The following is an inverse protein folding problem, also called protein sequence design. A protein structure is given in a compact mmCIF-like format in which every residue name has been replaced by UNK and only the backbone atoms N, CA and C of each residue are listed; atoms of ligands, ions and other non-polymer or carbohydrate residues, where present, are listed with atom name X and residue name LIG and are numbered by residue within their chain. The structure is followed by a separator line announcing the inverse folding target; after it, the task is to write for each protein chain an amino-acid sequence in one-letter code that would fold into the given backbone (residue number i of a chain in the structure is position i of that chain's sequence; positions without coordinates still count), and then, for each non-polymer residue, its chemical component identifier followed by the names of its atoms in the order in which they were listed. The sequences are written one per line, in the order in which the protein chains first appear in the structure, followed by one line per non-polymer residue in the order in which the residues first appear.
data_IF_919032853047
#
_entry.id   IF_919032853047
#
_cell.length_a   1.000
_cell.length_b   1.000
_cell.length_c   1.000
_cell.angle_alpha   90.00
_cell.angle_beta   90.00
_cell.angle_gamma   90.00
#
_symmetry.space_group_name_H-M   'P 1'
#
loop_
_entity.id
_entity.type
_entity.pdbx_description
1 polymer ?
#
# COMPACT_ATOMS: atom_id res chain seq x y z
N UNK A 1 -1.64 20.18 43.85
CA UNK A 1 -2.59 18.69 43.44
C UNK A 1 -1.69 17.98 42.19
N UNK A 2 -1.01 17.20 42.61
CA UNK A 2 0.19 16.77 41.41
C UNK A 2 -0.67 15.56 41.35
N UNK A 3 -1.17 15.60 39.92
CA UNK A 3 -1.33 13.90 39.08
C UNK A 3 -0.08 13.32 39.04
N UNK A 4 0.24 12.50 39.69
CA UNK A 4 0.93 11.35 39.43
C UNK A 4 0.56 10.99 38.25
N UNK A 5 1.06 10.91 37.11
CA UNK A 5 1.10 9.85 36.09
C UNK A 5 1.85 8.55 36.31
N UNK A 6 0.91 7.55 35.67
CA UNK A 6 0.87 6.70 36.37
C UNK A 6 2.18 5.87 35.21
N UNK A 7 3.16 6.08 34.96
CA UNK A 7 3.96 5.31 34.32
C UNK A 7 3.45 3.10 34.34
N UNK A 8 2.75 3.23 33.44
CA UNK A 8 2.52 1.19 32.87
C UNK A 8 4.02 1.17 32.59
N UNK A 9 4.62 0.09 33.67
CA UNK A 9 5.74 -0.72 33.58
C UNK A 9 5.64 -1.83 32.67
N UNK A 10 5.33 -1.82 31.32
CA UNK A 10 5.52 -3.07 30.88
C UNK A 10 6.41 -4.12 30.85
N UNK A 11 5.90 -5.52 31.56
CA UNK A 11 6.37 -6.70 31.96
C UNK A 11 7.89 -6.75 30.68
N UNK A 12 8.78 -7.76 30.80
CA UNK A 12 9.81 -8.31 30.15
C UNK A 12 8.73 -8.95 28.86
N UNK A 13 7.87 -10.35 29.51
CA UNK A 13 6.91 -10.86 28.40
C UNK A 13 5.89 -10.24 27.71
N UNK A 14 5.72 -9.12 28.44
CA UNK A 14 4.96 -7.95 27.04
C UNK A 14 5.74 -7.70 26.04
N UNK A 15 6.55 -6.91 26.45
CA UNK A 15 7.72 -6.84 25.15
C UNK A 15 8.00 -7.44 24.76
N UNK A 16 8.23 -8.90 24.78
CA UNK A 16 8.68 -10.05 24.05
C UNK A 16 7.05 -10.33 23.13
N UNK A 17 6.06 -10.47 23.50
CA UNK A 17 4.64 -10.56 22.73
C UNK A 17 4.79 -9.58 21.82
N UNK A 18 5.02 -7.98 22.10
CA UNK A 18 4.46 -7.18 21.35
C UNK A 18 5.58 -6.87 20.71
N UNK A 19 6.92 -7.55 20.13
CA UNK A 19 7.86 -7.65 19.48
C UNK A 19 7.48 -8.47 18.28
N UNK A 20 6.96 -9.40 18.57
CA UNK A 20 5.99 -10.52 17.66
C UNK A 20 4.90 -10.25 17.06
N UNK A 21 4.18 -9.33 17.91
CA UNK A 21 3.32 -8.98 16.75
C UNK A 21 3.67 -7.80 15.79
N UNK A 22 4.65 -7.35 16.12
CA UNK A 22 5.46 -6.28 15.22
C UNK A 22 5.67 -6.39 13.93
N UNK A 23 6.70 -7.74 14.19
CA UNK A 23 7.30 -8.58 13.17
C UNK A 23 6.27 -8.16 11.44
N UNK A 24 4.88 -8.75 11.39
CA UNK A 24 4.51 -8.77 9.82
C UNK A 24 4.09 -6.97 9.77
N UNK A 25 4.37 -6.33 10.79
CA UNK A 25 3.89 -4.59 9.62
C UNK A 25 5.37 -4.30 9.14
N UNK A 26 6.58 -4.98 8.58
CA UNK A 26 7.30 -4.76 7.87
C UNK A 26 7.02 -5.13 6.83
N UNK A 27 6.08 -6.10 6.25
CA UNK A 27 5.51 -7.18 5.23
C UNK A 27 4.42 -5.99 4.37
N UNK A 28 3.43 -5.39 5.09
CA UNK A 28 2.27 -4.73 4.60
C UNK A 28 2.50 -3.55 3.78
N UNK A 29 4.14 -2.70 4.13
CA UNK A 29 3.83 -1.76 2.84
C UNK A 29 4.72 -2.50 2.22
N UNK A 30 5.29 -2.75 1.50
CA UNK A 30 6.08 -3.40 0.74
C UNK A 30 4.92 -4.37 -0.24
N UNK A 31 4.20 -5.18 0.72
CA UNK A 31 3.07 -6.33 -0.48
C UNK A 31 1.96 -5.23 -0.46
N UNK A 32 1.43 -3.96 -0.09
CA UNK A 32 0.40 -3.43 -0.61
C UNK A 32 0.81 -2.39 -1.79
N UNK A 33 2.68 -2.03 -1.69
CA UNK A 33 2.98 -1.14 -2.94
C UNK A 33 2.99 -2.24 -4.14
N UNK A 34 3.61 -3.61 -4.23
CA UNK A 34 3.29 -4.55 -4.75
C UNK A 34 2.06 -4.75 -5.54
N UNK A 35 0.81 -4.62 -4.80
CA UNK A 35 -0.56 -4.94 -5.14
C UNK A 35 -0.78 -3.60 -6.12
N UNK A 36 -0.35 -2.58 -5.77
CA UNK A 36 -0.95 -1.45 -5.84
C UNK A 36 -0.07 -1.17 -7.60
N UNK A 37 1.13 -1.25 -7.78
CA UNK A 37 2.01 -1.80 -9.33
C UNK A 37 1.60 -3.03 -9.91
N UNK A 38 0.71 -4.00 -9.15
CA UNK A 38 -0.09 -4.96 -10.25
C UNK A 38 -1.52 -4.33 -10.81
N UNK A 39 -1.84 -3.59 -10.14
CA UNK A 39 -2.97 -3.34 -10.50
C UNK A 39 -3.05 -2.12 -11.40
N UNK A 40 -2.19 -1.37 -11.24
CA UNK A 40 -1.72 -0.28 -12.16
C UNK A 40 -1.83 0.88 -11.79
N UNK A 41 -2.54 1.12 -10.46
CA UNK A 41 -2.92 2.59 -9.90
C UNK A 41 -1.88 3.44 -9.92
N UNK A 42 -1.22 3.51 -10.10
CA UNK A 42 -0.11 4.40 -10.21
C UNK A 42 0.02 4.73 -11.87
N UNK A 43 -0.30 3.98 -12.57
CA UNK A 43 -0.32 4.51 -14.20
C UNK A 43 -1.95 5.25 -13.81
N UNK A 44 -2.90 4.53 -13.42
CA UNK A 44 -4.73 5.06 -13.68
C UNK A 44 -4.36 6.49 -12.80
N UNK A 45 -3.77 6.70 -12.16
CA UNK A 45 -3.68 8.24 -11.94
C UNK A 45 -2.39 9.44 -12.40
N UNK A 46 -1.36 8.72 -12.86
CA UNK A 46 -0.50 8.98 -14.06
C UNK A 46 -1.42 9.81 -15.09
N UNK A 47 -2.15 8.94 -15.33
CA UNK A 47 -3.06 8.94 -17.19
C UNK A 47 -3.68 10.40 -16.52
N UNK A 48 -4.43 10.46 -15.59
CA UNK A 48 -5.47 11.82 -15.44
C UNK A 48 -4.61 12.77 -15.36
N UNK A 49 -3.21 12.95 -15.26
CA UNK A 49 -2.32 14.62 -14.98
C UNK A 49 -1.43 14.62 -14.20
N UNK A 50 -0.69 15.25 -14.07
CA UNK A 50 0.02 15.85 -13.33
C UNK A 50 -0.77 16.35 -11.55
N UNK A 51 -1.77 16.90 -12.16
CA UNK A 51 -2.49 17.78 -11.15
C UNK A 51 -3.78 17.16 -10.54
N UNK A 52 -3.85 15.81 -11.54
CA UNK A 52 -5.37 15.26 -10.76
C UNK A 52 -5.18 14.82 -9.61
N UNK A 53 -6.56 14.92 -9.10
CA UNK A 53 -6.96 14.42 -7.72
C UNK A 53 -8.04 13.46 -8.42
N UNK A 54 -7.64 11.89 -7.81
CA UNK A 54 -8.97 11.16 -7.72
C UNK A 54 -9.25 10.58 -6.65
N UNK A 55 -11.02 10.24 -6.95
CA UNK A 55 -11.56 9.36 -5.68
C UNK A 55 -11.14 7.83 -5.76
N UNK A 56 -11.20 7.05 -4.58
CA UNK A 56 -11.41 5.40 -4.87
C UNK A 56 -12.32 5.11 -5.94
N UNK A 57 -13.30 5.66 -6.12
CA UNK A 57 -14.33 5.12 -7.07
C UNK A 57 -13.63 5.40 -8.51
N UNK A 58 -13.49 6.75 -9.20
CA UNK A 58 -13.02 6.77 -10.21
C UNK A 58 -11.81 5.86 -10.85
N UNK A 59 -10.65 5.53 -9.24
CA UNK A 59 -9.92 5.08 -9.70
C UNK A 59 -10.35 3.32 -10.12
N UNK A 60 -11.20 2.84 -9.15
CA UNK A 60 -11.43 1.74 -9.12
C UNK A 60 -12.45 1.34 -10.79
N UNK A 61 -12.94 2.50 -11.09
CA UNK A 61 -13.96 2.45 -12.34
C UNK A 61 -13.10 2.13 -14.10
N UNK A 62 -11.67 2.39 -13.67
CA UNK A 62 -10.91 2.13 -14.46
C UNK A 62 -10.19 0.94 -14.83
N UNK A 63 -10.80 0.02 -13.43
CA UNK A 63 -9.85 -1.61 -13.46
C UNK A 63 -11.28 -1.95 -13.66
N UNK A 64 -10.61 -3.27 -14.98
CA UNK A 64 -11.75 -3.81 -15.58
C UNK A 64 -11.77 -5.31 -14.74
N UNK A 65 -13.10 -5.34 -13.66
CA UNK A 65 -12.86 -6.27 -12.89
C UNK A 65 -14.94 -5.93 -12.30
N UNK A 66 -15.30 -7.39 -12.23
CA UNK A 66 -16.23 -7.72 -11.78
C UNK A 66 -16.21 -8.14 -10.27
N UNK A 67 -15.27 -7.55 -9.39
CA UNK A 67 -15.56 -7.50 -8.41
C UNK A 67 -16.12 -6.43 -7.58
N UNK A 68 -17.06 -6.51 -6.87
CA UNK A 68 -18.19 -5.44 -6.44
C UNK A 68 -16.93 -4.88 -4.76
N UNK A 69 -16.13 -5.71 -4.52
CA UNK A 69 -15.53 -5.14 -3.30
C UNK A 69 -14.51 -4.02 -3.88
N UNK A 70 -13.71 -4.10 -5.13
CA UNK A 70 -13.17 -2.98 -5.63
C UNK A 70 -12.77 -1.94 -5.17
N UNK A 71 -13.89 -0.96 -5.38
CA UNK A 71 -14.06 0.00 -4.47
C UNK A 71 -13.35 0.55 -3.34
N UNK A 72 -13.87 -0.69 -2.14
CA UNK A 72 -13.58 -0.53 -1.11
C UNK A 72 -12.30 -1.09 -0.62
N UNK A 73 -11.35 -2.23 -1.47
CA UNK A 73 -9.93 -2.62 -1.56
C UNK A 73 -9.09 -1.22 -1.72
N UNK A 74 -9.26 -0.83 -2.77
CA UNK A 74 -8.54 0.74 -3.15
C UNK A 74 -8.93 1.60 -2.39
N UNK A 75 -9.96 1.89 -2.08
CA UNK A 75 -10.05 3.23 -0.40
C UNK A 75 -9.17 2.91 0.46
N UNK A 76 -8.82 1.30 0.96
CA UNK A 76 -8.35 1.17 1.37
C UNK A 76 -6.63 0.90 1.56
N UNK A 77 -6.58 0.59 0.03
CA UNK A 77 -5.14 0.58 -0.29
C UNK A 77 -4.53 2.02 -0.79
N UNK A 78 -5.18 2.94 -0.85
CA UNK A 78 -4.59 4.64 -1.01
C UNK A 78 -4.70 5.62 -0.08
N UNK A 79 -5.60 4.73 1.10
CA UNK A 79 -5.27 5.36 2.25
C UNK A 79 -4.24 5.03 3.09
N UNK A 80 -3.89 3.94 3.19
CA UNK A 80 -2.51 3.13 3.39
C UNK A 80 -1.34 3.78 3.16
N UNK A 81 -1.17 3.85 1.55
CA UNK A 81 -0.14 4.62 1.23
C UNK A 81 -0.11 6.11 1.14
N UNK A 82 -1.13 6.64 1.46
CA UNK A 82 -1.19 8.16 1.93
C UNK A 82 -0.80 8.05 3.54
N UNK A 83 -0.71 7.73 4.37
CA UNK A 83 -0.59 7.50 5.30
C UNK A 83 1.18 6.91 5.78
N UNK A 84 2.07 6.52 4.53
CA UNK A 84 3.38 6.12 4.38
C UNK A 84 4.10 7.19 3.35
N UNK A 85 3.09 8.52 3.11
CA UNK A 85 3.28 9.78 2.09
C UNK A 85 3.92 9.08 0.65
N UNK A 86 3.47 7.92 0.12
CA UNK A 86 3.47 8.07 -1.68
C UNK A 86 2.49 8.73 -1.99
N UNK A 87 1.21 8.72 -1.16
CA UNK A 87 -0.12 9.84 -2.00
C UNK A 87 0.00 10.99 -1.25
N UNK A 88 -0.55 12.01 -1.77
CA UNK A 88 -1.14 13.47 -1.20
C UNK A 88 -3.27 12.52 -0.93
N UNK A 89 -3.11 13.21 0.30
CA UNK A 89 -4.77 12.96 0.15
C UNK A 89 -5.47 14.52 1.15
N UNK A 90 -6.57 14.54 -0.11
CA UNK A 90 -7.37 15.78 0.22
C UNK A 90 -8.85 15.17 0.96
N UNK A 91 -9.21 16.35 1.25
CA UNK A 91 -10.67 15.78 1.58
C UNK A 91 -11.28 17.43 0.92
N UNK A 92 -12.46 16.67 0.10
CA UNK A 92 -13.60 17.19 -0.66
C UNK A 92 -14.89 17.45 0.24
N UNK A 93 -15.41 18.57 0.32
CA UNK A 93 -16.99 18.53 0.96
C UNK A 93 -17.54 18.32 -0.52
N UNK A 94 -18.78 17.76 -0.43
CA UNK A 94 -19.47 17.84 -1.53
C UNK A 94 -20.60 18.97 -0.86
N UNK A 95 -21.29 19.11 -1.92
CA UNK A 95 -22.53 20.46 -1.89
C UNK A 95 -23.60 19.48 -1.06
N UNK A 96 -23.50 18.13 -1.31
CA UNK A 96 -24.17 16.97 -0.68
C UNK A 96 -24.10 16.78 0.74
N UNK A 97 -22.89 17.46 1.17
CA UNK A 97 -22.67 16.91 2.81
C UNK A 97 -21.62 15.82 3.04
N UNK A 98 -21.69 14.88 1.61
CA UNK A 98 -20.58 14.05 1.32
C UNK A 98 -19.46 14.28 1.32
N UNK A 99 -18.45 13.61 2.46
CA UNK A 99 -17.00 13.70 2.18
C UNK A 99 -16.48 13.01 1.85
N UNK A 100 -15.98 13.23 0.52
CA UNK A 100 -14.97 12.26 -0.21
C UNK A 100 -13.51 12.90 -0.45
N UNK A 101 -12.24 11.51 -0.05
CA UNK A 101 -11.10 11.44 0.12
C UNK A 101 -10.54 11.67 -1.44
N UNK A 102 -9.66 12.45 -1.88
CA UNK A 102 -9.17 12.75 -3.52
C UNK A 102 -7.76 12.28 -2.97
N UNK A 103 -6.89 11.54 -4.10
CA UNK A 103 -5.58 11.72 -3.69
C UNK A 103 -4.73 11.79 -5.21
N UNK A 104 -3.54 12.38 -4.92
CA UNK A 104 -2.71 12.89 -5.81
C UNK A 104 -1.32 12.16 -5.75
N UNK A 105 -0.34 12.14 -6.76
CA UNK A 105 1.02 11.43 -6.59
C UNK A 105 1.69 11.87 -6.08
N UNK A 106 1.98 11.52 -5.23
CA UNK A 106 3.55 11.98 -4.86
C UNK A 106 5.10 12.09 -5.69
N UNK A 107 6.13 12.63 -6.19
CA UNK A 107 6.77 12.43 -6.88
C UNK A 107 7.22 11.22 -6.76
N UNK A 108 7.67 10.61 -5.95
CA UNK A 108 8.37 9.18 -5.46
C UNK A 108 7.75 7.78 -6.20
N UNK A 109 6.00 8.52 -6.58
CA UNK A 109 5.65 7.59 -7.42
C UNK A 109 5.67 7.16 -8.55
N UNK A 110 6.34 8.47 -9.18
CA UNK A 110 6.54 8.48 -10.61
C UNK A 110 7.71 7.05 -11.25
N UNK A 111 8.57 6.80 -10.25
CA UNK A 111 9.08 5.50 -10.39
C UNK A 111 8.52 3.96 -10.51
N UNK A 112 7.50 4.74 -9.95
CA UNK A 112 6.66 3.20 -10.06
C UNK A 112 5.60 3.31 -11.27
N UNK A 113 5.63 4.22 -12.60
CA UNK A 113 5.02 4.74 -13.43
C UNK A 113 6.15 4.04 -14.41
N UNK A 114 5.87 3.62 -15.36
CA UNK A 114 6.68 2.62 -16.74
C UNK A 114 7.25 4.24 -17.44
N UNK A 115 8.05 4.17 -17.99
CA UNK A 115 8.74 5.20 -19.25
C UNK A 115 8.19 4.97 -20.62
N UNK A 116 8.64 5.87 -21.16
CA UNK A 116 8.32 5.31 -22.63
C UNK A 116 9.43 3.69 -23.12
N UNK A 117 9.95 3.10 -22.51
CA UNK A 117 10.50 2.27 -22.99
C UNK A 117 9.56 1.05 -22.13
N UNK A 118 8.56 1.13 -21.27
CA UNK A 118 7.50 0.48 -20.67
C UNK A 118 8.26 -0.18 -19.22
N UNK A 119 9.53 0.57 -18.73
CA UNK A 119 9.75 0.21 -17.78
C UNK A 119 9.81 1.01 -16.28
N UNK A 120 9.86 0.09 -15.63
CA UNK A 120 10.02 1.35 -14.02
C UNK A 120 10.75 0.45 -12.82
N UNK A 121 11.23 1.23 -11.52
CA UNK A 121 11.81 1.12 -10.84
C UNK A 121 10.59 0.01 -9.56
N UNK A 122 9.68 -0.01 -10.42
CA UNK A 122 8.30 -0.70 -9.62
C UNK A 122 8.58 -2.31 -10.03
N UNK A 123 9.24 -2.45 -10.74
CA UNK A 123 10.18 -4.12 -10.97
C UNK A 123 10.75 -4.35 -10.15
N UNK A 124 11.63 -3.55 -9.76
CA UNK A 124 12.91 -3.98 -8.85
C UNK A 124 12.16 -4.41 -7.36
N UNK A 125 11.49 -3.26 -7.17
CA UNK A 125 10.21 -3.98 -5.91
C UNK A 125 9.87 -5.34 -6.12
N UNK A 126 9.28 -5.59 -6.99
CA UNK A 126 8.39 -6.97 -7.25
C UNK A 126 9.46 -7.89 -7.33
N UNK A 127 10.53 -7.87 -7.39
CA UNK A 127 11.66 -8.87 -7.69
C UNK A 127 11.62 -9.80 -5.98
N UNK A 128 11.84 -9.33 -5.18
CA UNK A 128 12.11 -10.13 -3.62
C UNK A 128 10.59 -10.73 -3.66
N UNK A 129 9.65 -10.47 -4.09
CA UNK A 129 8.27 -11.26 -4.42
C UNK A 129 7.89 -12.35 -5.41
N UNK A 130 8.74 -12.50 -6.23
CA UNK A 130 9.18 -13.23 -7.24
C UNK A 130 8.72 -14.76 -6.90
N UNK A 131 8.66 -15.91 -7.51
CA UNK A 131 8.22 -17.50 -7.15
C UNK A 131 9.75 -17.72 -6.98
N UNK A 132 10.41 -17.74 -7.78
CA UNK A 132 11.71 -18.02 -8.18
C UNK A 132 12.56 -17.44 -7.01
N UNK A 133 12.57 -16.14 -6.73
CA UNK A 133 13.09 -15.86 -5.44
C UNK A 133 12.63 -15.99 -3.45
N UNK A 134 11.50 -16.63 -3.78
CA UNK A 134 10.81 -16.77 -2.55
C UNK A 134 11.32 -18.15 -2.45
N UNK A 135 11.21 -19.26 -3.36
CA UNK A 135 12.19 -20.30 -3.27
C UNK A 135 12.97 -20.71 -3.47
N UNK A 136 14.14 -19.77 -3.46
CA UNK A 136 15.70 -19.66 -3.04
C UNK A 136 15.83 -19.81 -1.36
N UNK A 137 14.65 -19.17 -0.62
CA UNK A 137 14.62 -19.52 0.70
C UNK A 137 14.12 -20.46 1.16
N UNK A 138 13.26 -21.50 0.42
CA UNK A 138 12.85 -22.69 0.63
C UNK A 138 14.21 -24.12 1.41
N UNK A 139 13.53 -24.09 2.57
CA UNK A 139 14.40 -25.57 3.02
C UNK A 139 14.62 -26.59 1.92
N UNK A 140 16.19 -26.98 1.89
CA UNK A 140 16.08 -27.83 1.04
C UNK A 140 15.25 -29.26 1.73
N UNK A 141 14.87 -29.56 2.33
CA UNK A 141 14.17 -30.65 2.97
C UNK A 141 13.10 -30.49 2.34
N UNK A 142 12.68 -29.44 1.72
CA UNK A 142 11.04 -29.66 1.49
C UNK A 142 10.97 -29.80 -0.15
N UNK A 143 11.89 -30.08 -0.92
CA UNK A 143 12.15 -30.97 -2.18
C UNK A 143 11.92 -32.55 -2.15
N UNK A 144 11.70 -33.57 -1.34
CA UNK A 144 11.51 -34.41 -0.93
C UNK A 144 10.59 -35.58 -1.05
N UNK A 145 9.70 -34.82 -1.41
CA UNK A 145 8.45 -35.34 -1.14
C UNK A 145 7.50 -35.41 -2.53
N UNK A 146 7.99 -35.02 -3.35
CA UNK A 146 7.21 -35.64 -4.85
C UNK A 146 8.24 -36.42 -5.60
#
# INVERSE_FOLDING_TARGET
MDSSQKQTKISSEEEDILRVLHLPSGLYLPMVLKAAIELGLFEIMAKAGPEAQLSSDEIASAIPSQNHNLPAMISRMMRFLASHSFLNCSISGGEDGIVKRLYSLEPICRNFVRNEDGTSLGSLLLFPFDKVMLEMFRPHSSQSLL
#
